data_IF_903804656048
#
_entry.id   IF_903804656048
#
_cell.length_a   1.000
_cell.length_b   1.000
_cell.length_c   1.000
_cell.angle_alpha   90.00
_cell.angle_beta   90.00
_cell.angle_gamma   90.00
#
_symmetry.space_group_name_H-M   'P 1'
#
loop_
_entity.id
_entity.type
_entity.pdbx_description
1 polymer ?
#
# COMPACT_ATOMS: atom_id res chain seq x y z
N UNK A 1 21.60 0.03 -42.11
CA UNK A 1 21.87 -1.58 -41.52
C UNK A 1 22.70 -1.07 -40.00
N UNK A 2 22.20 -1.18 -39.20
CA UNK A 2 22.94 -1.52 -37.57
C UNK A 2 24.57 -1.89 -37.98
N UNK A 3 25.37 -0.86 -37.04
CA UNK A 3 26.55 -1.19 -37.00
C UNK A 3 26.70 -2.63 -35.99
N UNK A 4 28.23 -3.15 -36.07
CA UNK A 4 28.56 -4.37 -35.55
C UNK A 4 28.43 -4.01 -34.06
N UNK A 5 28.84 -2.85 -33.29
CA UNK A 5 29.02 -2.26 -32.14
C UNK A 5 27.10 -2.34 -31.47
N UNK A 6 26.41 -1.91 -31.87
CA UNK A 6 25.02 -1.63 -31.72
C UNK A 6 24.81 -2.84 -31.89
N UNK A 7 24.54 -4.11 -32.26
CA UNK A 7 24.35 -5.32 -32.64
C UNK A 7 24.68 -5.73 -31.04
N UNK A 8 26.10 -5.79 -30.87
CA UNK A 8 26.63 -6.19 -29.35
C UNK A 8 26.24 -5.74 -28.23
N UNK A 9 25.85 -4.79 -28.14
CA UNK A 9 24.75 -3.74 -27.32
C UNK A 9 24.15 -3.91 -26.54
N UNK A 10 23.20 -4.44 -28.00
CA UNK A 10 21.61 -5.14 -27.63
C UNK A 10 21.53 -6.35 -27.62
N UNK A 11 22.37 -7.20 -27.92
CA UNK A 11 22.72 -8.87 -27.37
C UNK A 11 23.02 -8.52 -25.84
N UNK A 12 23.76 -7.99 -25.47
CA UNK A 12 24.57 -7.99 -23.95
C UNK A 12 23.12 -7.09 -23.47
N UNK A 13 22.53 -5.97 -23.69
CA UNK A 13 21.57 -5.57 -23.01
C UNK A 13 20.45 -6.91 -22.79
N UNK A 14 19.92 -7.31 -23.81
CA UNK A 14 18.48 -8.53 -23.90
C UNK A 14 19.33 -9.68 -23.03
N UNK A 15 20.76 -10.49 -22.42
CA UNK A 15 20.61 -10.83 -22.00
C UNK A 15 20.68 -10.54 -20.36
N UNK A 16 21.05 -8.88 -19.99
CA UNK A 16 21.14 -8.47 -18.75
C UNK A 16 19.61 -8.06 -18.41
N UNK A 17 18.57 -8.03 -19.02
CA UNK A 17 17.20 -8.24 -19.00
C UNK A 17 16.69 -9.65 -18.60
N UNK A 18 16.96 -10.40 -19.32
CA UNK A 18 16.47 -11.73 -19.36
C UNK A 18 17.20 -12.41 -17.44
N UNK A 19 18.16 -12.16 -17.54
CA UNK A 19 19.31 -12.34 -15.93
C UNK A 19 18.37 -11.25 -15.05
N UNK A 20 18.13 -9.98 -15.20
CA UNK A 20 17.64 -9.41 -14.02
C UNK A 20 15.87 -9.25 -14.00
N UNK A 21 15.26 -9.84 -15.09
CA UNK A 21 13.84 -10.16 -15.50
C UNK A 21 13.49 -8.83 -15.14
N UNK A 22 13.81 -8.15 -16.06
CA UNK A 22 13.45 -6.88 -16.93
C UNK A 22 12.44 -6.79 -17.99
N UNK A 23 11.18 -6.45 -17.62
CA UNK A 23 10.00 -7.00 -18.43
C UNK A 23 9.12 -5.78 -18.91
N UNK A 24 8.36 -5.63 -19.96
CA UNK A 24 7.18 -4.77 -19.75
C UNK A 24 6.51 -5.46 -18.61
N UNK A 25 5.38 -4.27 -17.97
CA UNK A 25 4.28 -4.63 -17.36
C UNK A 25 3.12 -4.87 -17.95
N UNK A 26 2.51 -6.30 -17.40
CA UNK A 26 1.28 -6.67 -17.76
C UNK A 26 0.02 -5.88 -17.23
N UNK A 27 -0.83 -5.77 -18.05
CA UNK A 27 -1.81 -4.41 -17.46
C UNK A 27 -3.33 -5.62 -18.07
N UNK A 28 -3.83 -5.39 -16.55
CA UNK A 28 -5.31 -6.03 -17.07
C UNK A 28 -6.13 -4.76 -16.76
N UNK A 29 -7.20 -4.22 -17.44
CA UNK A 29 -8.16 -3.47 -17.34
C UNK A 29 -9.23 -3.63 -18.27
N UNK A 30 -10.55 -2.99 -18.28
CA UNK A 30 -11.55 -2.90 -19.14
C UNK A 30 -10.98 -2.05 -20.87
N UNK A 31 -10.83 -2.83 -21.87
CA UNK A 31 -10.41 -2.04 -23.22
C UNK A 31 -10.79 -0.40 -22.98
N UNK A 32 -12.58 -0.46 -23.07
CA UNK A 32 -13.06 0.34 -23.22
C UNK A 32 -13.23 1.52 -22.02
N UNK A 33 -12.73 1.23 -20.97
CA UNK A 33 -12.89 1.54 -19.04
C UNK A 33 -12.33 3.03 -19.16
N UNK A 34 -13.02 3.42 -18.24
CA UNK A 34 -12.45 4.96 -17.87
C UNK A 34 -10.93 5.17 -17.32
N UNK A 35 -10.39 4.04 -17.25
CA UNK A 35 -8.91 4.20 -16.43
C UNK A 35 -8.24 3.62 -17.71
N UNK A 36 -8.45 3.93 -18.88
CA UNK A 36 -7.78 3.30 -19.92
C UNK A 36 -7.62 5.07 -20.56
N UNK A 37 -8.11 6.18 -20.05
CA UNK A 37 -7.39 7.45 -20.30
C UNK A 37 -6.23 7.96 -20.22
N UNK A 38 -5.59 7.25 -19.10
CA UNK A 38 -4.44 7.25 -18.34
C UNK A 38 -2.97 6.60 -18.82
N UNK A 39 -3.19 5.59 -19.94
CA UNK A 39 -2.25 4.56 -20.37
C UNK A 39 -1.73 5.42 -20.86
N UNK A 40 -2.09 6.17 -21.84
CA UNK A 40 -1.08 6.99 -23.24
C UNK A 40 -0.12 8.48 -22.49
N UNK A 41 -0.89 8.61 -21.08
CA UNK A 41 -0.14 9.42 -20.46
C UNK A 41 1.14 9.07 -19.77
N UNK A 42 1.06 7.82 -19.49
CA UNK A 42 2.15 6.96 -18.39
C UNK A 42 3.21 6.22 -19.10
N UNK A 43 4.25 6.58 -19.55
CA UNK A 43 5.49 5.73 -20.27
C UNK A 43 5.83 4.73 -19.83
N UNK A 44 5.60 5.25 -18.62
CA UNK A 44 6.51 3.34 -17.54
C UNK A 44 5.29 2.15 -17.89
N UNK A 45 4.13 2.22 -18.39
CA UNK A 45 3.15 1.02 -18.17
C UNK A 45 3.56 0.74 -19.98
N UNK A 46 4.53 1.40 -21.16
CA UNK A 46 4.72 0.67 -22.01
C UNK A 46 6.55 0.70 -22.58
N UNK A 47 7.27 0.90 -21.27
CA UNK A 47 8.63 0.81 -21.42
C UNK A 47 8.66 -1.00 -20.46
N UNK A 48 9.68 -1.27 -20.89
CA UNK A 48 10.65 -2.71 -19.72
C UNK A 48 10.91 -1.69 -18.21
N UNK A 49 10.00 -2.53 -16.99
CA UNK A 49 10.75 -1.97 -15.74
C UNK A 49 12.22 -2.73 -15.63
N UNK A 50 12.80 -2.09 -15.22
CA UNK A 50 14.41 -2.36 -15.41
C UNK A 50 14.60 -2.63 -13.88
N UNK A 51 14.65 -3.85 -13.43
CA UNK A 51 15.34 -3.79 -11.61
C UNK A 51 16.53 -3.51 -11.53
N UNK A 52 17.18 -2.56 -10.51
CA UNK A 52 18.45 -2.59 -9.57
C UNK A 52 18.93 -3.93 -9.84
N UNK A 53 20.33 -4.46 -10.77
CA UNK A 53 20.66 -5.96 -11.19
C UNK A 53 21.89 -6.62 -10.02
N UNK A 54 21.69 -5.53 -9.12
CA UNK A 54 22.00 -6.17 -7.61
C UNK A 54 21.27 -6.62 -6.66
N UNK A 55 20.32 -6.30 -6.88
CA UNK A 55 18.58 -6.43 -6.07
C UNK A 55 17.97 -7.09 -6.96
N UNK A 56 17.47 -7.96 -8.18
CA UNK A 56 16.55 -8.83 -8.72
C UNK A 56 16.19 -9.65 -7.83
N UNK A 57 17.05 -10.32 -6.79
CA UNK A 57 16.69 -11.14 -5.50
C UNK A 57 15.79 -10.66 -5.02
N UNK A 58 14.64 -11.65 -4.73
CA UNK A 58 13.13 -11.07 -3.99
C UNK A 58 13.65 -10.91 -2.71
N UNK A 59 14.58 -11.28 -2.26
CA UNK A 59 15.21 -11.45 -0.49
C UNK A 59 15.72 -9.94 -0.88
N UNK A 60 16.73 -9.68 -1.81
CA UNK A 60 17.56 -8.42 -1.55
C UNK A 60 16.91 -7.61 -1.59
N UNK A 61 15.75 -7.24 -1.92
CA UNK A 61 14.68 -6.04 -1.61
C UNK A 61 14.45 -5.57 -0.41
N UNK A 62 13.83 -6.32 0.29
CA UNK A 62 13.90 -6.75 1.87
C UNK A 62 14.81 -6.48 2.33
N UNK A 63 15.95 -6.89 2.47
CA UNK A 63 16.89 -7.04 3.48
C UNK A 63 18.14 -5.31 2.98
N UNK A 64 17.89 -4.70 1.85
CA UNK A 64 18.24 -3.66 1.08
C UNK A 64 17.54 -2.80 1.87
N UNK A 65 16.14 -2.60 1.92
CA UNK A 65 15.29 -1.76 2.67
C UNK A 65 15.39 -1.68 4.14
N UNK A 66 15.02 -2.72 4.75
CA UNK A 66 15.49 -2.77 6.22
C UNK A 66 16.62 -2.37 6.93
N UNK A 67 17.94 -2.94 5.88
CA UNK A 67 19.38 -2.26 6.53
C UNK A 67 20.01 -1.01 5.78
N UNK A 68 19.37 -0.56 4.61
CA UNK A 68 20.26 0.46 3.95
C UNK A 68 19.07 1.78 4.24
N UNK A 69 17.86 1.26 3.31
CA UNK A 69 17.64 2.57 2.58
C UNK A 69 16.57 3.51 4.25
N UNK A 70 15.90 2.36 5.11
CA UNK A 70 15.31 2.98 6.60
C UNK A 70 16.32 3.41 7.22
N UNK A 71 17.41 3.61 7.06
CA UNK A 71 18.60 4.25 8.08
C UNK A 71 19.24 5.27 7.59
N UNK A 72 19.57 5.40 6.22
CA UNK A 72 19.96 6.32 5.20
C UNK A 72 19.15 7.73 4.96
N UNK A 73 17.42 7.28 4.51
CA UNK A 73 16.68 8.56 4.15
C UNK A 73 16.23 9.41 5.39
N UNK A 74 16.39 10.53 5.61
CA UNK A 74 16.26 11.11 6.47
C UNK A 74 15.09 12.29 6.73
N UNK A 75 14.32 12.08 5.31
CA UNK A 75 13.24 12.60 5.62
C UNK A 75 11.89 13.08 6.67
N UNK A 76 11.95 13.85 7.30
CA UNK A 76 11.32 14.45 8.40
C UNK A 76 10.18 14.64 8.06
N UNK A 77 8.99 14.64 9.16
CA UNK A 77 8.08 15.13 9.01
C UNK A 77 7.71 16.03 9.68
N UNK A 78 7.14 17.48 8.92
CA UNK A 78 6.79 18.95 9.38
C UNK A 78 5.95 19.06 10.87
N UNK A 79 4.81 17.83 10.58
CA UNK A 79 4.00 18.39 12.23
C UNK A 79 3.74 17.23 12.19
N UNK A 80 3.28 16.31 13.31
CA UNK A 80 2.14 15.23 13.71
C UNK A 80 1.19 15.50 14.61
N UNK A 81 0.01 15.33 13.93
CA UNK A 81 -1.32 15.43 14.70
C UNK A 81 -1.58 14.41 15.16
N UNK A 82 -1.59 14.24 16.59
CA UNK A 82 -2.39 13.14 17.38
C UNK A 82 -4.27 13.30 17.68
N UNK A 83 -4.69 12.63 16.69
CA UNK A 83 -6.59 12.64 17.15
C UNK A 83 -6.55 11.74 17.67
N UNK A 84 -8.09 11.72 18.76
CA UNK A 84 -8.67 10.96 19.58
C UNK A 84 -10.24 10.90 19.16
N UNK A 85 -10.09 9.56 18.50
CA UNK A 85 -11.69 9.07 17.61
C UNK A 85 -12.86 8.99 18.75
N UNK A 86 -13.78 8.90 18.01
CA UNK A 86 -15.18 9.25 18.69
C UNK A 86 -15.03 8.04 19.84
N UNK A 87 -14.36 6.90 19.79
CA UNK A 87 -14.87 5.65 20.76
C UNK A 87 -13.48 5.78 21.86
N UNK A 88 -12.87 6.67 21.60
CA UNK A 88 -11.93 7.38 22.42
C UNK A 88 -10.50 7.02 22.50
N UNK A 89 -10.35 6.30 20.70
CA UNK A 89 -8.92 5.36 20.40
C UNK A 89 -8.34 6.80 20.22
N UNK A 90 -7.05 6.20 19.76
CA UNK A 90 -6.26 7.31 19.38
C UNK A 90 -5.22 6.77 18.14
N UNK A 91 -5.13 7.34 16.56
CA UNK A 91 -4.57 7.20 16.40
C UNK A 91 -3.81 8.80 15.95
N UNK A 92 -3.35 9.05 14.69
CA UNK A 92 -2.72 10.23 14.33
C UNK A 92 -2.63 10.52 12.44
N UNK A 93 -2.16 11.62 11.75
CA UNK A 93 -1.64 12.18 10.97
C UNK A 93 -0.30 12.51 10.91
N UNK A 94 0.73 12.05 10.08
CA UNK A 94 1.92 12.79 9.93
C UNK A 94 2.36 13.46 8.10
N UNK A 95 2.78 14.86 8.91
CA UNK A 95 2.59 15.74 7.73
C UNK A 95 4.04 15.62 6.72
N UNK A 96 3.83 16.17 5.52
CA UNK A 96 5.09 16.40 4.41
C UNK A 96 4.59 17.61 3.59
N UNK A 97 4.85 18.55 4.31
CA UNK A 97 4.59 20.08 2.91
C UNK A 97 3.22 20.86 4.04
N UNK A 98 3.17 20.50 5.25
CA UNK A 98 1.91 21.11 6.10
C UNK A 98 1.17 22.38 5.38
N UNK A 99 2.59 23.61 4.99
CA UNK A 99 2.69 24.92 5.42
C UNK A 99 2.40 25.35 3.56
N UNK A 100 2.64 24.28 2.83
CA UNK A 100 2.08 24.61 1.69
C UNK A 100 0.60 24.95 1.35
N UNK A 101 0.79 25.85 -0.18
CA UNK A 101 -0.45 26.71 -0.19
C UNK A 101 -2.03 25.59 -0.26
N UNK A 102 -2.91 26.10 0.70
CA UNK A 102 -4.47 25.76 0.80
C UNK A 102 -5.01 24.81 0.12
N UNK A 103 -4.57 24.63 -1.20
CA UNK A 103 -5.30 23.86 -2.61
C UNK A 103 -4.39 23.37 -2.99
N UNK A 104 -3.01 23.18 -3.03
CA UNK A 104 -2.20 22.09 -3.06
C UNK A 104 -2.82 20.51 -2.67
N UNK A 105 -2.57 19.86 -3.77
CA UNK A 105 -3.31 18.77 -3.45
C UNK A 105 -2.38 17.61 -2.30
N UNK A 106 -3.70 16.99 -1.65
CA UNK A 106 -3.11 15.81 -0.92
C UNK A 106 -3.11 14.63 -1.03
N UNK A 107 -1.87 13.73 -0.75
CA UNK A 107 -1.68 12.47 -0.63
C UNK A 107 -2.26 11.82 0.61
N UNK A 108 -3.01 11.42 0.85
CA UNK A 108 -3.74 10.45 1.96
C UNK A 108 -3.01 8.82 1.96
N UNK A 109 -1.86 8.57 3.01
CA UNK A 109 -0.99 7.40 2.78
C UNK A 109 -1.32 6.50 3.79
N UNK A 110 -1.87 5.52 3.66
CA UNK A 110 -1.75 4.11 4.49
C UNK A 110 -0.80 3.40 4.75
N UNK A 111 -0.36 2.81 5.10
CA UNK A 111 0.86 2.43 5.99
C UNK A 111 0.92 1.05 5.97
N UNK A 112 2.05 -0.06 5.96
CA UNK A 112 1.87 -1.26 6.07
C UNK A 112 2.00 -1.99 7.52
N UNK A 113 1.73 -2.83 7.61
CA UNK A 113 1.33 -4.06 8.77
C UNK A 113 2.43 -3.60 9.89
N UNK A 114 3.61 -3.20 9.49
CA UNK A 114 4.51 -2.49 11.03
C UNK A 114 5.08 -0.86 10.32
N UNK A 115 3.75 -0.66 9.95
CA UNK A 115 4.61 0.51 9.62
C UNK A 115 4.74 1.84 10.73
N UNK A 116 5.84 2.50 10.13
CA UNK A 116 6.01 3.72 11.36
C UNK A 116 6.29 4.55 10.31
N UNK A 117 6.74 6.04 11.49
CA UNK A 117 7.28 6.93 10.70
C UNK A 117 8.87 7.19 10.14
N UNK A 118 9.83 6.44 10.59
CA UNK A 118 10.97 5.80 9.98
C UNK A 118 10.86 4.87 8.56
N UNK A 119 9.81 3.90 8.71
CA UNK A 119 9.56 2.92 7.66
C UNK A 119 8.68 3.36 6.17
N UNK A 120 8.36 4.95 6.51
CA UNK A 120 7.66 5.24 5.43
C UNK A 120 8.22 6.41 4.86
N UNK A 121 9.45 6.64 5.46
CA UNK A 121 10.42 7.79 5.01
C UNK A 121 10.42 7.80 3.11
N UNK A 122 11.18 6.78 2.70
CA UNK A 122 11.04 6.26 1.14
C UNK A 122 9.61 7.04 0.45
N UNK A 123 9.07 6.44 1.00
CA UNK A 123 7.77 6.78 -0.11
C UNK A 123 7.08 7.87 -0.12
N UNK A 124 7.35 8.26 1.41
CA UNK A 124 6.75 10.02 1.92
C UNK A 124 7.75 10.97 0.99
N UNK A 125 8.87 10.82 0.74
CA UNK A 125 9.67 11.70 0.50
C UNK A 125 10.08 11.48 -1.10
N UNK A 126 9.84 9.95 -1.69
CA UNK A 126 9.25 10.43 -3.30
C UNK A 126 8.63 10.56 -3.80
N UNK A 127 7.20 10.23 -3.27
CA UNK A 127 6.13 11.48 -3.76
C UNK A 127 5.64 12.40 -3.02
N UNK A 128 6.45 13.18 -2.20
CA UNK A 128 6.54 14.00 -2.06
C UNK A 128 7.19 14.93 -2.64
N UNK A 129 8.26 14.93 -3.59
CA UNK A 129 9.74 15.06 -4.32
C UNK A 129 8.96 15.08 -5.80
N UNK A 130 8.56 14.20 -5.91
CA UNK A 130 7.93 13.82 -7.54
C UNK A 130 6.70 15.13 -7.61
N UNK A 131 5.95 14.88 -6.87
CA UNK A 131 4.38 15.61 -6.95
C UNK A 131 4.24 17.12 -6.45
N UNK A 132 5.43 17.05 -5.54
CA UNK A 132 5.03 18.85 -4.69
C UNK A 132 4.16 19.02 -4.32
N UNK A 133 3.46 17.62 -4.40
CA UNK A 133 1.86 17.42 -2.89
C UNK A 133 1.88 17.28 -1.36
N UNK A 134 1.16 17.81 -0.93
CA UNK A 134 1.36 17.54 0.97
C UNK A 134 0.89 16.00 1.02
N UNK A 135 1.95 15.14 2.13
CA UNK A 135 1.41 13.91 1.97
C UNK A 135 1.36 13.88 3.63
N UNK A 136 -0.26 13.38 4.00
CA UNK A 136 -0.38 13.07 4.88
C UNK A 136 -1.00 11.69 5.28
N UNK A 137 0.09 11.01 6.25
CA UNK A 137 0.58 9.67 6.53
C UNK A 137 -0.43 9.42 7.95
N UNK A 138 -1.68 8.83 7.57
CA UNK A 138 -2.54 8.29 8.35
C UNK A 138 -1.71 7.10 9.07
N UNK A 139 -1.50 6.89 10.34
CA UNK A 139 -0.83 6.10 11.48
C UNK A 139 -2.35 5.24 12.44
N UNK A 140 -2.02 4.19 12.51
CA UNK A 140 -3.39 3.60 13.01
C UNK A 140 -3.20 3.39 15.12
N UNK A 141 -3.97 2.54 15.19
CA UNK A 141 -3.92 2.39 16.72
C UNK A 141 -2.63 1.66 16.85
N UNK A 142 -1.74 1.75 18.34
CA UNK A 142 -0.88 0.96 18.66
C UNK A 142 0.47 0.91 17.26
N UNK A 143 -0.08 2.16 16.50
CA UNK A 143 1.71 2.29 15.47
C UNK A 143 2.32 3.71 16.21
N UNK A 144 3.52 4.11 16.42
CA UNK A 144 4.16 5.55 16.19
C UNK A 144 3.89 5.65 17.42
N UNK A 145 4.14 4.59 18.21
CA UNK A 145 4.31 4.99 19.63
C UNK A 145 2.84 5.79 20.40
N UNK A 146 2.02 5.72 20.02
CA UNK A 146 0.60 6.05 19.70
C UNK A 146 0.00 5.78 21.29
N UNK A 147 -0.83 6.03 22.68
CA UNK A 147 -1.07 5.87 23.19
C UNK A 147 -2.46 4.35 22.78
N UNK A 148 -2.59 3.42 23.86
CA UNK A 148 -3.82 3.04 23.46
C UNK A 148 -4.97 2.81 24.46
N UNK A 149 -5.49 3.77 24.92
CA UNK A 149 -6.28 3.87 26.09
C UNK A 149 -7.66 3.40 25.59
N UNK A 150 -8.07 2.56 24.60
CA UNK A 150 -8.82 1.66 24.33
C UNK A 150 -8.32 0.35 23.91
N UNK A 151 -8.86 -0.67 24.10
CA UNK A 151 -8.21 -2.17 24.87
C UNK A 151 -8.41 -2.78 22.79
N UNK A 152 -8.45 -1.59 21.88
CA UNK A 152 -8.49 -1.90 20.66
C UNK A 152 -7.19 -1.64 19.24
N UNK A 153 -6.65 -2.60 18.82
CA UNK A 153 -5.78 -2.47 17.63
C UNK A 153 -5.95 -3.20 16.83
N UNK A 154 -5.46 -2.52 15.46
CA UNK A 154 -6.05 -2.48 14.46
C UNK A 154 -4.98 -2.58 12.90
N UNK A 155 -4.00 -3.51 13.20
CA UNK A 155 -3.08 -4.09 12.85
C UNK A 155 -3.79 -4.03 10.98
N UNK A 156 -4.71 -4.27 10.79
CA UNK A 156 -5.28 -4.60 9.24
C UNK A 156 -5.99 -3.34 8.94
N UNK A 157 -6.21 -2.43 9.05
CA UNK A 157 -7.19 -1.54 9.39
C UNK A 157 -8.46 -0.87 9.86
N UNK A 158 -8.81 0.14 10.48
CA UNK A 158 -10.16 0.31 10.49
C UNK A 158 -10.97 1.67 9.84
N UNK A 159 -11.89 1.13 8.62
CA UNK A 159 -12.51 2.17 8.07
C UNK A 159 -12.98 3.11 8.80
N UNK A 160 -13.89 3.08 9.90
CA UNK A 160 -14.17 3.76 11.05
C UNK A 160 -12.98 4.95 11.06
N UNK A 161 -11.97 4.49 11.70
CA UNK A 161 -10.38 5.45 12.16
C UNK A 161 -10.35 6.02 10.92
N UNK A 162 -10.16 5.48 9.74
CA UNK A 162 -9.90 5.97 8.20
C UNK A 162 -10.69 7.38 8.10
N UNK A 163 -12.45 7.07 8.10
CA UNK A 163 -13.04 8.14 7.88
C UNK A 163 -12.47 9.48 8.84
N UNK A 164 -12.50 9.24 9.95
CA UNK A 164 -12.36 10.42 11.09
C UNK A 164 -11.10 10.63 10.40
N UNK A 165 -9.95 10.01 10.43
CA UNK A 165 -9.20 10.93 9.62
C UNK A 165 -8.84 11.90 8.59
N UNK A 166 -9.98 10.79 7.57
CA UNK A 166 -10.12 11.84 6.47
C UNK A 166 -10.86 13.29 6.44
N UNK A 167 -12.17 13.23 7.54
CA UNK A 167 -12.55 14.19 7.93
C UNK A 167 -11.78 15.34 8.70
N UNK A 168 -10.64 15.11 9.44
CA UNK A 168 -10.03 15.35 9.86
C UNK A 168 -8.76 16.18 8.77
N UNK A 169 -8.85 15.63 7.68
CA UNK A 169 -7.52 16.22 7.03
C UNK A 169 -8.28 17.30 5.48
N UNK A 170 -9.92 17.10 5.24
CA UNK A 170 -10.66 17.68 4.99
C UNK A 170 -10.79 19.06 5.57
N UNK A 171 -11.20 18.87 6.95
CA UNK A 171 -11.67 20.70 7.83
C UNK A 171 -9.96 20.75 7.73
N UNK A 172 -8.78 20.51 7.67
CA UNK A 172 -7.57 20.55 7.60
C UNK A 172 -7.45 21.48 6.31
N UNK A 173 -7.87 21.08 5.34
CA UNK A 173 -7.47 21.50 4.02
C UNK A 173 -8.80 21.16 2.73
N UNK A 174 -9.34 22.15 3.23
CA UNK A 174 -10.68 22.31 2.50
C UNK A 174 -10.84 22.36 0.90
N UNK A 175 -9.97 22.88 0.63
CA UNK A 175 -9.74 23.19 -0.83
C UNK A 175 -8.27 22.11 -1.51
N UNK A 176 -8.09 21.22 -0.69
CA UNK A 176 -7.08 20.45 -1.31
C UNK A 176 -8.10 19.07 -2.02
N UNK A 177 -7.66 19.14 -3.35
CA UNK A 177 -8.15 17.96 -3.72
C UNK A 177 -7.45 16.49 -3.24
N UNK A 178 -7.57 15.74 -2.92
CA UNK A 178 -7.57 14.05 -2.47
C UNK A 178 -7.25 12.90 -3.47
N UNK A 179 -5.89 12.24 -3.06
CA UNK A 179 -5.58 11.35 -3.45
C UNK A 179 -5.42 10.10 -2.18
N UNK A 180 -5.46 8.66 -2.72
CA UNK A 180 -4.88 7.93 -1.83
C UNK A 180 -3.98 6.64 -2.28
N UNK A 181 -3.21 6.44 -1.31
CA UNK A 181 -2.09 4.95 -1.57
C UNK A 181 -2.52 4.78 -0.66
N UNK A 182 -2.37 3.38 -0.94
CA UNK A 182 -2.07 2.23 0.26
C UNK A 182 -0.95 0.92 -0.22
N UNK A 183 -0.38 1.03 1.24
CA UNK A 183 0.94 -0.27 0.90
C UNK A 183 1.03 -1.22 1.80
N UNK A 184 1.41 -2.16 0.77
CA UNK A 184 1.18 -3.81 1.52
C UNK A 184 -0.08 -3.71 2.65
N UNK A 185 -0.36 -4.01 3.65
CA UNK A 185 -1.90 -4.18 4.56
C UNK A 185 -2.33 -2.99 4.30
N UNK A 186 -1.67 -1.60 3.76
CA UNK A 186 -2.41 -0.51 4.24
C UNK A 186 -3.30 -0.58 2.81
N UNK A 187 -3.45 -1.16 1.78
CA UNK A 187 -3.93 -1.48 0.50
C UNK A 187 -5.48 -2.31 0.58
N UNK A 188 -5.13 -3.37 1.63
CA UNK A 188 -6.54 -3.86 2.63
C UNK A 188 -7.68 -2.80 3.19
N UNK A 189 -7.34 -1.68 3.89
CA UNK A 189 -7.75 -0.89 4.39
C UNK A 189 -8.26 0.08 3.89
N UNK A 190 -7.33 0.69 2.46
CA UNK A 190 -7.94 1.17 1.43
C UNK A 190 -8.94 0.49 0.61
N UNK A 191 -8.80 -0.04 0.31
CA UNK A 191 -10.14 -0.66 -0.95
C UNK A 191 -11.34 -1.04 -0.09
N UNK A 192 -11.18 -1.58 1.31
CA UNK A 192 -12.16 -1.65 1.94
C UNK A 192 -13.19 -0.33 1.93
N UNK A 193 -12.55 0.96 2.29
CA UNK A 193 -12.60 2.04 2.27
C UNK A 193 -13.49 2.42 0.73
N UNK A 194 -12.65 2.34 -0.02
CA UNK A 194 -13.24 2.79 -1.30
C UNK A 194 -14.56 2.02 -1.46
N UNK A 195 -14.41 0.89 -1.08
CA UNK A 195 -15.62 -0.15 -1.60
C UNK A 195 -16.80 0.42 -1.15
N UNK A 196 -16.56 0.07 0.35
CA UNK A 196 -17.79 0.70 1.48
C UNK A 196 -18.25 2.28 1.44
N UNK A 197 -17.46 3.05 0.63
CA UNK A 197 -17.83 4.15 0.37
C UNK A 197 -18.19 4.66 -1.28
N UNK A 198 -17.95 3.60 -2.11
CA UNK A 198 -18.22 4.21 -3.57
C UNK A 198 -18.10 4.99 -4.14
N UNK A 199 -18.77 6.13 -4.34
CA UNK A 199 -19.08 6.97 -5.22
C UNK A 199 -18.45 8.40 -4.24
N UNK A 200 -19.28 8.23 -2.59
CA UNK A 200 -18.86 9.47 -1.55
C UNK A 200 -17.24 9.36 -1.09
N UNK A 201 -16.47 8.72 -1.96
CA UNK A 201 -15.17 8.43 -1.61
C UNK A 201 -14.63 9.96 -2.24
N UNK A 202 -13.45 10.52 -1.20
CA UNK A 202 -13.63 11.68 -1.70
C UNK A 202 -12.48 12.29 -2.43
N UNK A 203 -11.54 11.13 -2.70
CA UNK A 203 -10.49 10.63 -3.54
C UNK A 203 -10.73 10.94 -4.94
N UNK A 204 -9.89 11.47 -5.91
CA UNK A 204 -10.04 11.34 -7.00
C UNK A 204 -9.18 10.48 -8.07
N UNK A 205 -8.34 10.30 -7.23
CA UNK A 205 -7.63 8.40 -7.74
C UNK A 205 -7.53 7.80 -6.52
N UNK A 206 -6.91 6.61 -6.69
CA UNK A 206 -6.30 5.84 -5.62
C UNK A 206 -5.22 4.86 -6.02
N UNK A 207 -3.94 4.90 -5.45
CA UNK A 207 -2.89 3.66 -5.67
C UNK A 207 -2.78 2.62 -4.78
N UNK A 208 -2.80 1.21 -5.17
CA UNK A 208 -2.36 0.29 -4.22
C UNK A 208 -1.25 -0.62 -4.61
N UNK A 209 -0.38 -0.03 -3.56
CA UNK A 209 1.33 -1.52 -3.85
C UNK A 209 1.13 -2.35 -3.06
N UNK A 210 1.45 -3.39 -3.75
CA UNK A 210 1.71 -4.86 -3.61
C UNK A 210 0.24 -5.09 -2.32
N UNK A 211 -1.65 -5.50 -2.88
CA UNK A 211 -2.37 -5.54 -2.31
C UNK A 211 -2.66 -7.32 -1.45
N UNK A 212 -2.98 -7.55 -0.47
CA UNK A 212 -3.55 -8.58 -0.40
C UNK A 212 -5.10 -8.43 -1.33
N UNK A 213 -5.96 -9.13 -1.64
CA UNK A 213 -7.26 -9.04 -2.16
C UNK A 213 -7.92 -9.70 -1.30
N UNK A 214 -7.50 -11.25 -0.60
CA UNK A 214 -8.65 -11.78 0.03
C UNK A 214 -7.50 -12.50 1.11
N UNK A 215 -7.80 -11.90 2.71
CA UNK A 215 -6.95 -12.19 3.44
C UNK A 215 -6.70 -13.36 4.15
N UNK A 216 -8.31 -14.24 4.13
CA UNK A 216 -8.49 -15.46 4.60
C UNK A 216 -7.43 -16.60 3.46
N UNK A 217 -7.45 -16.22 2.45
CA UNK A 217 -6.29 -17.01 1.70
C UNK A 217 -4.86 -16.73 1.54
N UNK A 218 -4.79 -15.69 1.72
CA UNK A 218 -3.67 -14.60 1.44
C UNK A 218 -2.58 -14.96 2.81
N UNK A 219 -2.96 -14.78 3.73
CA UNK A 219 -1.83 -14.84 4.55
C UNK A 219 -0.85 -16.43 4.38
N UNK A 220 -2.00 -17.38 4.01
CA UNK A 220 -1.44 -18.81 3.73
C UNK A 220 -0.44 -19.15 2.50
N UNK A 221 -0.10 -18.30 1.58
CA UNK A 221 1.08 -18.18 0.56
C UNK A 221 1.96 -17.16 1.30
N UNK A 222 1.92 -16.21 2.00
CA UNK A 222 2.96 -16.04 2.59
C UNK A 222 4.42 -16.92 2.85
N UNK A 223 5.48 -16.72 2.02
CA UNK A 223 6.45 -17.66 2.37
C UNK A 223 6.97 -17.75 4.08
N UNK A 224 7.02 -18.95 4.38
CA UNK A 224 7.02 -19.62 5.75
C UNK A 224 8.36 -18.41 6.35
N UNK A 225 9.34 -18.26 5.88
CA UNK A 225 10.44 -17.45 6.59
C UNK A 225 9.91 -16.32 7.10
N UNK A 226 9.21 -15.04 5.69
CA UNK A 226 8.65 -13.96 6.26
C UNK A 226 7.44 -14.04 7.14
N UNK A 227 6.87 -15.04 7.44
CA UNK A 227 5.67 -15.06 7.92
C UNK A 227 6.25 -15.55 9.34
N UNK A 228 6.74 -16.15 9.68
CA UNK A 228 7.59 -16.26 11.11
C UNK A 228 8.57 -15.14 11.37
N UNK A 229 9.21 -14.79 10.52
CA UNK A 229 9.69 -13.11 10.38
C UNK A 229 8.51 -12.24 11.68
N UNK A 230 7.49 -11.77 10.33
CA UNK A 230 6.54 -11.12 10.57
C UNK A 230 5.82 -11.14 12.07
N UNK A 231 5.10 -12.15 12.31
CA UNK A 231 4.63 -12.58 13.55
C UNK A 231 5.46 -12.51 14.84
N UNK A 232 6.82 -12.58 14.83
CA UNK A 232 7.73 -11.86 15.50
C UNK A 232 7.64 -10.63 15.67
N UNK A 233 7.59 -9.80 14.75
CA UNK A 233 7.74 -8.85 14.89
C UNK A 233 6.47 -8.26 15.58
N UNK A 234 5.17 -8.61 14.90
CA UNK A 234 3.74 -8.27 15.48
C UNK A 234 3.83 -8.45 16.52
N UNK A 235 3.93 -9.19 17.47
CA UNK A 235 3.80 -10.27 18.47
C UNK A 235 4.83 -9.30 19.60
N UNK A 236 6.02 -9.02 19.09
CA UNK A 236 7.05 -8.07 20.01
C UNK A 236 6.85 -6.55 19.92
N UNK A 237 6.41 -6.04 19.09
CA UNK A 237 5.88 -4.42 19.11
C UNK A 237 4.57 -4.36 19.42
N UNK A 238 3.86 -4.89 19.19
CA UNK A 238 2.26 -4.61 19.28
C UNK A 238 1.77 -5.31 20.66
N UNK A 239 2.13 -6.90 20.36
CA UNK A 239 1.27 -7.45 21.78
C UNK A 239 1.71 -7.66 23.16
N UNK A 240 2.99 -8.14 23.10
CA UNK A 240 4.13 -7.84 24.09
C UNK A 240 4.06 -6.73 24.82
N UNK A 241 4.15 -5.76 24.63
CA UNK A 241 4.21 -4.58 25.54
C UNK A 241 2.78 -4.24 26.12
N UNK A 242 1.70 -4.65 25.66
CA UNK A 242 0.70 -3.68 25.71
C UNK A 242 -0.24 -4.71 26.50
N UNK A 243 0.47 -6.44 26.82
CA UNK A 243 -0.43 -7.71 27.24
C UNK A 243 -1.53 -7.49 27.85
N UNK A 244 -1.66 -6.44 29.63
CA UNK A 244 -1.93 -6.01 30.06
C UNK A 244 -3.35 -5.27 29.99
N UNK A 245 -3.49 -4.90 28.75
CA UNK A 245 -4.57 -3.62 28.12
C UNK A 245 -5.55 -5.35 27.80
N UNK A 246 -5.25 -6.33 27.37
CA UNK A 246 -5.95 -7.60 27.18
C UNK A 246 -6.12 -8.40 28.10
N UNK A 247 -5.78 -8.06 29.34
CA UNK A 247 -5.22 -9.72 30.06
C UNK A 247 -6.82 -10.38 30.34
N UNK A 248 -8.11 -10.05 29.90
CA UNK A 248 -8.94 -10.52 29.93
C UNK A 248 -10.05 -11.02 28.83
N UNK A 249 -8.59 -10.70 27.50
CA UNK A 249 -9.61 -11.21 26.19
C UNK A 249 -8.85 -12.80 26.48
N UNK A 250 -9.58 -13.52 25.47
CA UNK A 250 -9.77 -14.99 25.79
C UNK A 250 -8.52 -15.52 24.89
N UNK A 251 -8.57 -15.16 23.65
CA UNK A 251 -7.67 -15.05 22.45
C UNK A 251 -6.13 -14.77 22.80
N UNK A 252 -5.77 -14.01 24.05
CA UNK A 252 -4.84 -13.20 24.00
C UNK A 252 -3.84 -14.34 24.47
N UNK A 253 -4.08 -16.00 24.91
CA UNK A 253 -3.17 -16.48 24.95
C UNK A 253 -2.44 -17.60 23.50
N UNK A 254 -3.90 -17.48 22.46
CA UNK A 254 -3.42 -17.70 21.51
C UNK A 254 -2.54 -16.95 20.58
N UNK A 255 -3.14 -15.70 20.51
CA UNK A 255 -2.05 -14.35 19.61
C UNK A 255 -1.29 -14.98 19.96
N UNK A 256 -0.22 -15.08 21.53
CA UNK A 256 1.01 -15.24 21.96
C UNK A 256 1.71 -16.19 21.48
N UNK A 257 0.50 -17.62 21.19
CA UNK A 257 1.34 -18.41 21.10
C UNK A 257 1.75 -18.93 19.30
N UNK A 258 1.06 -17.78 18.20
CA UNK A 258 0.81 -18.02 17.29
C UNK A 258 2.53 -17.80 16.58
N UNK A 259 2.68 -18.81 15.57
CA UNK A 259 4.49 -18.73 15.23
C UNK A 259 4.21 -18.96 13.21
N UNK A 260 3.26 -18.36 12.67
CA UNK A 260 3.03 -17.72 11.41
C UNK A 260 1.80 -16.55 11.40
N UNK A 261 1.68 -15.87 10.45
CA UNK A 261 0.73 -14.61 9.98
C UNK A 261 -0.62 -15.55 9.88
N UNK A 262 -0.69 -16.31 9.35
CA UNK A 262 -2.40 -17.05 9.56
C UNK A 262 -2.52 -17.39 11.09
N UNK A 263 -2.13 -18.06 11.68
CA UNK A 263 -2.48 -18.18 13.29
C UNK A 263 -2.44 -16.95 13.60
N UNK A 264 -1.88 -15.88 13.82
CA UNK A 264 -1.80 -15.03 14.34
C UNK A 264 -3.47 -14.17 14.11
N UNK A 265 -3.45 -13.88 12.81
CA UNK A 265 -4.47 -13.06 12.15
C UNK A 265 -6.11 -14.06 12.52
N UNK A 266 -5.67 -15.52 12.60
CA UNK A 266 -7.09 -16.05 13.03
C UNK A 266 -7.35 -15.95 14.72
N UNK A 267 -6.18 -15.57 15.82
CA UNK A 267 -6.38 -15.37 17.09
C UNK A 267 -6.81 -13.99 17.34
N UNK A 268 -6.23 -12.87 16.35
CA UNK A 268 -6.24 -11.32 16.60
C UNK A 268 -7.45 -10.72 17.18
N UNK A 269 -8.08 -11.27 16.16
CA UNK A 269 -10.40 -10.71 15.87
C UNK A 269 -10.42 -10.27 17.16
N UNK A 270 -10.31 -10.82 18.59
CA UNK A 270 -10.74 -9.88 19.37
C UNK A 270 -10.02 -8.94 20.42
N UNK A 271 -8.81 -8.92 20.12
CA UNK A 271 -7.73 -8.06 20.25
C UNK A 271 -8.31 -6.71 19.27
N UNK A 272 -8.77 -6.88 18.38
CA UNK A 272 -9.19 -5.61 16.99
C UNK A 272 -10.79 -5.41 17.70
N UNK A 273 -11.17 -5.78 18.47
CA UNK A 273 -12.90 -5.93 19.05
C UNK A 273 -14.09 -6.14 18.20
N UNK A 274 -13.36 -7.44 18.04
CA UNK A 274 -14.79 -8.25 17.09
C UNK A 274 -14.97 -9.40 17.63
N UNK A 275 -16.27 -9.52 18.32
CA UNK A 275 -16.56 -11.08 19.11
C UNK A 275 -16.64 -12.19 18.20
N UNK A 276 -15.93 -11.92 16.87
CA UNK A 276 -15.79 -13.78 16.18
C UNK A 276 -14.96 -13.12 15.38
N UNK A 277 -14.14 -14.61 14.70
CA UNK A 277 -13.29 -14.51 13.63
C UNK A 277 -14.21 -14.14 12.10
N UNK A 278 -15.27 -14.34 11.86
CA UNK A 278 -15.92 -13.99 10.73
C UNK A 278 -16.40 -12.88 10.25
N UNK A 279 -16.72 -11.93 11.31
CA UNK A 279 -16.91 -10.97 11.96
C UNK A 279 -16.43 -9.64 11.40
N UNK A 280 -14.68 -10.14 11.72
CA UNK A 280 -13.76 -9.86 11.69
C UNK A 280 -13.33 -9.71 10.31
N UNK A 281 -13.73 -10.90 9.53
CA UNK A 281 -13.02 -11.10 8.17
C UNK A 281 -13.59 -10.31 7.50
N UNK A 282 -15.18 -10.41 7.84
CA UNK A 282 -16.14 -9.55 6.63
C UNK A 282 -16.11 -7.88 6.48
N UNK A 283 -15.62 -7.21 8.16
CA UNK A 283 -15.05 -6.01 8.14
C UNK A 283 -14.05 -5.78 6.98
N UNK A 284 -12.76 -6.50 7.32
CA UNK A 284 -11.71 -6.07 7.10
C UNK A 284 -11.00 -6.64 5.79
N UNK A 285 -12.01 -7.80 4.84
CA UNK A 285 -10.74 -8.11 4.17
C UNK A 285 -11.55 -7.49 2.87
N UNK A 286 -11.08 -6.64 1.89
CA UNK A 286 -11.26 -6.11 0.85
C UNK A 286 -11.70 -6.48 -0.28
N UNK A 287 -11.68 -7.94 -0.72
CA UNK A 287 -12.29 -8.53 -2.26
C UNK A 287 -14.05 -8.53 -1.58
N UNK A 288 -14.64 -8.57 -0.24
CA UNK A 288 -16.15 -8.57 -0.06
C UNK A 288 -16.77 -7.29 -0.37
N UNK A 289 -15.53 -6.15 -0.86
CA UNK A 289 -16.46 -4.71 -1.07
C UNK A 289 -15.49 -3.93 -2.60
N UNK A 290 -14.85 -5.03 -2.73
CA UNK A 290 -14.24 -4.09 -4.00
C UNK A 290 -15.21 -4.29 -5.10
N UNK A 291 -15.91 -4.83 -5.62
CA UNK A 291 -16.57 -4.38 -6.56
C UNK A 291 -17.54 -2.84 -6.74
N UNK A 292 -17.67 -2.57 -5.34
CA UNK A 292 -18.72 -1.24 -5.06
C UNK A 292 -17.25 0.05 -5.25
N UNK A 293 -16.03 -0.75 -5.59
CA UNK A 293 -15.23 1.04 -5.84
C UNK A 293 -15.53 1.57 -7.38
N UNK A 294 -15.95 2.85 -6.70
CA UNK A 294 -16.43 3.64 -8.07
C UNK A 294 -15.28 4.29 -8.61
N UNK A 295 -13.89 4.90 -7.69
CA UNK A 295 -13.31 5.63 -8.19
C UNK A 295 -12.33 5.33 -9.00
N UNK A 296 -11.29 5.79 -9.97
CA UNK A 296 -9.79 5.57 -10.76
C UNK A 296 -9.32 4.71 -9.27
N UNK A 297 -8.87 3.86 -9.91
CA UNK A 297 -7.87 2.92 -8.76
C UNK A 297 -6.76 2.03 -9.41
N UNK A 298 -5.61 2.43 -9.48
CA UNK A 298 -4.35 1.46 -9.95
C UNK A 298 -4.19 0.58 -8.78
N UNK A 299 -3.24 -0.80 -9.41
CA UNK A 299 -3.20 -1.83 -8.30
C UNK A 299 -1.60 -1.87 -8.92
N UNK A 300 -0.93 -2.28 -8.15
CA UNK A 300 0.75 -3.01 -8.50
C UNK A 300 0.53 -4.04 -7.64
N UNK A 301 0.98 -4.83 -8.54
CA UNK A 301 1.77 -6.36 -7.58
C UNK A 301 3.16 -6.99 -8.65
N UNK A 302 3.81 -7.31 -7.83
CA UNK A 302 5.32 -7.96 -8.58
C UNK A 302 4.94 -9.63 -8.13
N UNK A 303 5.16 -10.28 -9.28
CA UNK A 303 4.66 -11.65 -9.54
C UNK A 303 5.88 -12.68 -8.44
N UNK A 304 7.39 -11.91 -8.79
CA UNK A 304 8.19 -12.59 -6.87
C UNK A 304 8.19 -11.66 -5.54
N UNK A 305 6.48 -11.31 -5.61
CA UNK A 305 6.39 -10.88 -4.14
C UNK A 305 6.28 -11.72 -3.12
N UNK A 306 7.26 -12.02 -1.86
CA UNK A 306 6.97 -13.20 -1.12
C UNK A 306 6.29 -12.85 -0.09
N UNK A 307 5.35 -12.05 0.08
CA UNK A 307 4.69 -11.67 0.50
C UNK A 307 3.25 -11.65 0.55
N UNK A 308 2.78 -10.97 -0.67
CA UNK A 308 1.44 -10.81 -1.37
C UNK A 308 1.31 -11.42 -2.15
N UNK A 309 1.27 -12.66 -2.59
CA UNK A 309 1.64 -13.87 -3.63
C UNK A 309 0.86 -13.79 -4.87
N UNK A 310 0.84 -13.53 -6.07
CA UNK A 310 -0.17 -13.07 -6.90
C UNK A 310 -1.17 -14.15 -7.00
N UNK A 311 -0.80 -15.42 -6.64
CA UNK A 311 -2.24 -16.31 -7.00
C UNK A 311 -3.22 -15.74 -5.94
N UNK A 312 -2.96 -14.84 -4.89
CA UNK A 312 -4.46 -14.14 -4.47
C UNK A 312 -5.24 -13.43 -5.27
N UNK A 313 -4.44 -12.40 -6.40
CA UNK A 313 -5.31 -12.05 -7.62
C UNK A 313 -6.09 -13.20 -8.53
N UNK A 314 -5.51 -14.27 -8.73
CA UNK A 314 -6.08 -15.25 -9.90
C UNK A 314 -7.43 -15.43 -10.00
N UNK A 315 -8.26 -15.84 -8.54
CA UNK A 315 -9.43 -15.85 -8.28
C UNK A 315 -10.67 -14.75 -9.15
N UNK A 316 -10.00 -13.17 -8.98
CA UNK A 316 -10.97 -12.01 -9.05
C UNK A 316 -10.47 -11.09 -10.06
N UNK A 317 -9.59 -11.99 -11.25
CA UNK A 317 -8.83 -11.60 -12.22
C UNK A 317 -9.86 -10.83 -13.40
N UNK A 318 -10.45 -11.97 -13.79
CA UNK A 318 -11.66 -11.61 -14.98
C UNK A 318 -12.28 -10.74 -14.01
N UNK A 319 -13.30 -10.51 -13.18
CA UNK A 319 -14.13 -9.95 -12.56
C UNK A 319 -13.40 -8.30 -12.31
N UNK A 320 -12.54 -8.09 -11.93
CA UNK A 320 -11.84 -7.11 -11.52
C UNK A 320 -11.15 -6.32 -13.14
N UNK A 321 -10.90 -6.90 -13.76
CA UNK A 321 -10.66 -6.47 -15.47
C UNK A 321 -11.97 -6.03 -15.95
N UNK A 322 -13.02 -6.55 -15.73
CA UNK A 322 -14.20 -6.05 -16.43
C UNK A 322 -14.73 -4.63 -16.15
N UNK A 323 -13.68 -4.46 -14.75
CA UNK A 323 -14.33 -2.87 -13.44
C UNK A 323 -13.84 -1.66 -14.94
N UNK A 324 -14.66 -0.85 -15.29
CA UNK A 324 -13.95 0.40 -15.81
C UNK A 324 -13.33 1.53 -15.46
N UNK A 325 -13.15 1.34 -14.41
CA UNK A 325 -12.17 2.33 -13.41
C UNK A 325 -11.32 1.98 -12.90
N UNK A 326 -10.50 0.64 -12.99
CA UNK A 326 -9.71 0.02 -12.57
C UNK A 326 -8.35 -0.84 -13.31
N UNK A 327 -7.00 -0.85 -12.85
CA UNK A 327 -6.18 -1.47 -13.47
C UNK A 327 -5.12 -1.72 -13.02
N UNK A 328 -4.84 -2.78 -12.90
CA UNK A 328 -3.90 -4.01 -12.53
C UNK A 328 -2.62 -4.27 -13.26
N UNK A 329 -1.57 -3.70 -12.73
CA UNK A 329 -0.43 -3.62 -13.30
C UNK A 329 0.75 -5.13 -12.31
N UNK A 330 0.89 -5.95 -13.40
CA UNK A 330 1.58 -6.74 -12.51
C UNK A 330 3.06 -6.36 -13.46
N UNK A 331 3.97 -6.68 -12.86
CA UNK A 331 5.23 -6.89 -13.18
C UNK A 331 5.81 -8.43 -12.69
N UNK A 332 6.92 -8.98 -13.98
CA UNK A 332 8.19 -10.26 -13.13
C UNK A 332 8.44 -10.09 -12.21
N UNK A 333 8.92 -8.57 -11.55
CA UNK A 333 10.47 -8.49 -10.76
C UNK A 333 9.54 -7.18 -10.13
N UNK A 334 9.70 -7.03 -8.53
CA UNK A 334 10.06 -5.95 -7.60
C UNK A 334 9.83 -6.25 -6.20
N UNK A 335 9.75 -7.64 -5.76
CA UNK A 335 9.18 -8.26 -4.23
C UNK A 335 8.38 -7.48 -4.02
N UNK A 336 8.05 -7.07 -2.12
CA UNK A 336 7.15 -6.92 -1.93
C UNK A 336 7.47 -5.18 -1.51
N UNK A 337 6.83 -4.32 -2.29
CA UNK A 337 6.96 -3.04 -2.12
C UNK A 337 8.48 -2.14 -2.69
N UNK A 338 9.10 -3.22 -2.88
CA UNK A 338 10.75 -2.58 -3.61
C UNK A 338 10.58 -1.18 -4.88
N UNK A 339 10.27 -2.31 -5.84
CA UNK A 339 10.48 -1.75 -7.48
C UNK A 339 11.36 -1.07 -7.87
N UNK A 340 12.52 -0.98 -7.01
CA UNK A 340 13.71 -0.46 -7.26
C UNK A 340 14.59 -0.41 -8.57
N UNK A 341 14.66 0.93 -9.30
CA UNK A 341 15.31 0.77 -10.84
C UNK A 341 16.89 1.21 -10.85
N UNK A 342 17.75 1.41 -11.46
CA UNK A 342 18.93 1.78 -11.66
C UNK A 342 20.19 0.98 -11.21
N UNK A 343 21.27 1.37 -11.72
CA UNK A 343 22.39 0.72 -11.42
C UNK A 343 23.51 0.94 -10.20
N UNK A 344 23.70 2.44 -10.57
CA UNK A 344 24.67 3.18 -9.46
C UNK A 344 23.94 3.63 -8.42
N UNK A 345 22.43 4.49 -8.73
CA UNK A 345 21.59 4.95 -8.06
C UNK A 345 20.22 4.47 -7.84
N UNK A 346 19.54 4.07 -6.59
CA UNK A 346 18.53 3.44 -6.70
C UNK A 346 17.30 3.74 -6.06
N UNK A 347 16.29 4.04 -7.61
CA UNK A 347 15.27 5.22 -6.77
C UNK A 347 14.05 4.05 -7.44
N UNK A 348 12.81 4.37 -6.91
CA UNK A 348 11.37 3.75 -7.06
C UNK A 348 10.36 4.08 -8.19
N UNK A 349 10.84 2.85 -9.05
CA UNK A 349 9.96 2.92 -10.26
C UNK A 349 8.38 2.96 -9.72
N UNK A 350 7.94 2.03 -8.50
CA UNK A 350 7.09 2.49 -8.15
C UNK A 350 5.95 3.84 -7.86
N UNK A 351 7.33 4.36 -6.78
CA UNK A 351 6.32 5.64 -6.50
C UNK A 351 7.45 6.71 -7.51
N UNK A 352 7.32 6.45 -8.64
CA UNK A 352 7.18 7.63 -9.62
C UNK A 352 5.90 7.10 -10.56
N UNK A 353 5.94 6.14 -10.67
CA UNK A 353 4.55 5.79 -11.57
C UNK A 353 3.16 6.18 -10.50
N UNK A 354 3.26 6.06 -9.31
CA UNK A 354 2.23 6.55 -8.23
C UNK A 354 1.97 7.69 -8.83
N UNK A 355 2.89 8.71 -8.61
CA UNK A 355 3.32 10.07 -8.73
C UNK A 355 2.83 10.91 -9.95
N UNK A 356 3.46 10.07 -11.39
CA UNK A 356 2.65 10.55 -12.66
C UNK A 356 1.37 9.78 -12.68
N UNK A 357 0.72 8.66 -11.98
CA UNK A 357 -0.14 8.47 -12.29
C UNK A 357 -1.70 9.77 -11.68
N UNK A 358 -1.26 10.34 -10.54
CA UNK A 358 -1.98 11.34 -9.84
C UNK A 358 -1.42 12.55 -10.75
N UNK A 359 -0.80 12.67 -10.99
CA UNK A 359 -0.48 13.85 -11.83
C UNK A 359 -1.43 13.93 -13.30
N UNK A 360 -1.52 12.36 -13.66
CA UNK A 360 -2.00 12.40 -15.06
C UNK A 360 -3.80 12.96 -14.85
N UNK A 361 -4.12 11.92 -13.66
CA UNK A 361 -5.83 12.27 -13.19
C UNK A 361 -5.84 13.84 -12.48
N UNK A 362 -4.87 14.67 -11.94
CA UNK A 362 -5.36 15.69 -11.72
C UNK A 362 -5.54 16.53 -12.82
N UNK A 363 -5.37 16.55 -13.78
CA UNK A 363 -5.70 17.26 -15.42
C UNK A 363 -6.79 16.46 -15.61
N UNK A 364 -7.87 15.47 -15.69
CA UNK A 364 -8.79 15.07 -15.86
C UNK A 364 -10.16 15.54 -14.93
N UNK A 365 -11.16 15.98 -15.50
CA UNK A 365 -12.39 16.02 -14.55
C UNK A 365 -12.45 14.44 -13.88
N UNK A 366 -12.98 14.88 -12.22
CA UNK A 366 -13.45 13.85 -11.55
C UNK A 366 -14.79 13.17 -12.34
N UNK A 367 -14.84 12.01 -12.64
CA UNK A 367 -15.73 10.66 -13.11
C UNK A 367 -17.15 11.73 -12.59
N UNK A 368 -18.24 11.84 -13.37
CA UNK A 368 -19.53 12.59 -13.32
C UNK A 368 -19.87 11.36 -12.43
N UNK A 369 -20.53 11.30 -11.21
CA UNK A 369 -21.51 10.13 -10.69
C UNK A 369 -22.26 9.97 -11.71
N UNK A 370 -22.78 8.58 -12.15
CA UNK A 370 -23.38 8.18 -12.90
C UNK A 370 -25.18 8.08 -11.76
N UNK A 371 -26.14 9.35 -12.38
CA UNK A 371 -27.11 9.07 -12.02
C UNK A 371 -28.02 8.10 -11.71
#
# INVERSE_FOLDING_TARGET
MMSTLQKIAQITQAVLDQVTGADLPTLYYHPHGEIRRVLDKLPQLKEKYRPTPWLSNTHAHLLYFDLIKKKTIRQQYDRVDQLTMQDGGVTAVAWVGYDLPVDTPTIVLMHTITGSLESMRELVRDLHQQTQWRIALCLRRGHGNLPMPVPQINLFGSTHDLREQIEFIQQQFPQSELYAVGSSAGTGLLVRYLGEEGEQAPFKAAFALCPGYNTESGFQHVHPFYSKVMTKKLLKFFIQPHQHIWQNVKSLSQVLSATTLAEFEKAYFELAGFEDYDSYTQAINPIYVFENVKIPLMVLNAEDDPVCHIKNFDPYKETIQNMPNIMVVTTRKGSHCGFYEGVGFTKSWASRLIANYFKVQSELPRPNPIH
#
